data_IF_094688357610
#
_entry.id   IF_094688357610
#
_cell.length_a   1.000
_cell.length_b   1.000
_cell.length_c   1.000
_cell.angle_alpha   90.00
_cell.angle_beta   90.00
_cell.angle_gamma   90.00
#
_symmetry.space_group_name_H-M   'P 1'
#
loop_
_entity.id
_entity.type
_entity.pdbx_description
1 polymer ?
#
# COMPACT_ATOMS: atom_id res chain seq x y z
N UNK A 1 -10.64 -21.20 69.87
CA UNK A 1 -8.95 -21.26 69.92
C UNK A 1 -8.89 -20.30 68.49
N UNK A 2 -8.87 -19.34 68.80
CA UNK A 2 -9.47 -18.47 67.61
C UNK A 2 -8.98 -18.20 66.39
N UNK A 3 -9.56 -17.42 65.46
CA UNK A 3 -9.19 -17.17 64.14
C UNK A 3 -8.40 -16.12 63.86
N UNK A 4 -8.53 -15.36 64.82
CA UNK A 4 -7.80 -14.02 65.29
C UNK A 4 -5.98 -14.29 65.68
N UNK A 5 -6.08 -15.50 66.77
CA UNK A 5 -4.63 -15.72 66.34
C UNK A 5 -3.71 -16.58 64.99
N UNK A 6 -4.56 -16.65 63.83
CA UNK A 6 -3.82 -17.21 62.67
C UNK A 6 -3.50 -16.07 61.72
N UNK A 7 -4.68 -14.91 61.91
CA UNK A 7 -4.22 -13.80 60.95
C UNK A 7 -3.21 -12.78 61.71
N UNK A 8 -2.72 -12.86 63.29
CA UNK A 8 -1.79 -12.40 64.01
C UNK A 8 -0.18 -13.36 62.99
N UNK A 9 -0.44 -13.89 63.42
CA UNK A 9 0.97 -14.65 62.70
C UNK A 9 1.58 -14.91 61.31
N UNK A 10 0.16 -14.62 60.74
CA UNK A 10 0.24 -14.28 58.77
C UNK A 10 1.62 -12.83 58.88
N UNK A 11 0.55 -11.87 59.89
CA UNK A 11 1.38 -10.43 59.47
C UNK A 11 2.66 -10.36 60.13
N UNK A 12 2.91 -11.44 60.60
CA UNK A 12 4.44 -11.52 61.34
C UNK A 12 5.29 -11.95 60.67
N UNK A 13 5.55 -12.19 59.33
CA UNK A 13 6.42 -12.78 58.47
C UNK A 13 6.90 -11.46 57.33
N UNK A 14 6.60 -10.40 56.89
CA UNK A 14 7.76 -9.85 56.14
C UNK A 14 9.19 -9.60 56.97
N UNK A 15 10.32 -10.08 56.29
CA UNK A 15 11.64 -10.27 56.69
C UNK A 15 12.33 -8.63 56.87
N UNK A 16 13.09 -8.20 56.98
CA UNK A 16 13.84 -7.04 57.36
C UNK A 16 14.15 -6.85 55.63
N UNK A 17 13.38 -6.40 54.84
CA UNK A 17 12.95 -5.74 53.92
C UNK A 17 12.89 -4.06 53.89
N UNK A 18 13.82 -3.69 55.06
CA UNK A 18 13.22 -1.89 55.08
C UNK A 18 13.28 -1.16 54.00
N UNK A 19 12.00 -0.70 53.84
CA UNK A 19 11.54 -0.10 52.58
C UNK A 19 12.59 1.38 52.87
N UNK A 20 12.42 2.21 51.82
CA UNK A 20 13.20 3.20 51.97
C UNK A 20 12.88 4.29 52.55
N UNK A 21 11.68 4.41 53.22
CA UNK A 21 11.13 5.25 54.10
C UNK A 21 10.76 5.35 55.56
N UNK A 22 11.94 4.18 55.93
CA UNK A 22 11.10 3.56 57.57
C UNK A 22 11.78 4.82 58.47
N UNK A 23 11.16 5.53 59.23
CA UNK A 23 11.15 7.13 60.29
C UNK A 23 11.57 8.09 59.61
N UNK A 24 11.08 8.27 58.68
CA UNK A 24 10.84 9.89 57.85
C UNK A 24 9.32 10.41 58.46
N UNK A 25 9.16 11.50 59.03
CA UNK A 25 7.90 12.01 59.33
C UNK A 25 7.78 12.78 58.60
N UNK A 26 7.14 12.60 57.04
CA UNK A 26 6.64 13.72 56.02
C UNK A 26 5.30 14.41 56.55
N UNK A 27 4.95 15.56 56.77
CA UNK A 27 3.54 16.43 56.66
C UNK A 27 2.93 15.55 55.45
N UNK A 28 1.85 15.44 55.53
CA UNK A 28 0.74 15.06 54.38
C UNK A 28 1.18 16.08 53.18
N UNK A 29 1.06 17.08 53.53
CA UNK A 29 1.42 18.57 52.53
C UNK A 29 2.38 18.42 52.07
N UNK A 30 3.24 17.97 52.26
CA UNK A 30 5.32 17.73 51.42
C UNK A 30 4.73 16.35 50.89
N UNK A 31 4.01 15.57 51.14
CA UNK A 31 4.03 14.32 50.28
C UNK A 31 3.25 14.64 48.90
N UNK A 32 2.09 15.34 49.14
CA UNK A 32 0.62 15.75 48.25
C UNK A 32 1.87 16.84 47.51
N UNK A 33 2.78 17.39 47.51
CA UNK A 33 3.60 17.87 46.56
C UNK A 33 4.82 17.40 45.86
N UNK A 34 5.15 16.68 46.83
CA UNK A 34 5.94 15.96 45.92
C UNK A 34 5.31 14.75 44.68
N UNK A 35 4.22 14.35 45.08
CA UNK A 35 3.20 13.44 44.10
C UNK A 35 2.72 14.49 43.25
N UNK A 36 2.21 15.44 43.60
CA UNK A 36 2.17 16.69 42.25
C UNK A 36 3.25 16.83 41.48
N UNK A 37 4.28 17.07 41.98
CA UNK A 37 5.62 17.32 41.44
C UNK A 37 5.83 16.51 40.00
N UNK A 38 5.85 15.04 40.70
CA UNK A 38 5.84 13.97 39.92
C UNK A 38 5.39 13.78 39.17
N UNK A 39 3.85 13.77 39.29
CA UNK A 39 2.86 13.76 38.27
C UNK A 39 2.96 14.86 37.06
N UNK A 40 3.33 15.74 37.57
CA UNK A 40 3.54 17.10 36.01
C UNK A 40 5.01 16.49 35.63
N UNK A 41 5.92 16.18 36.44
CA UNK A 41 7.22 15.93 35.30
C UNK A 41 7.08 14.37 34.58
N UNK A 42 5.79 13.31 35.21
CA UNK A 42 5.53 12.57 34.43
C UNK A 42 4.52 12.68 33.02
N UNK A 43 3.76 13.38 33.36
CA UNK A 43 2.90 14.53 31.96
C UNK A 43 3.58 14.60 31.07
N UNK A 44 4.87 15.75 31.61
CA UNK A 44 5.59 16.28 30.31
C UNK A 44 6.62 15.28 29.93
N UNK A 45 7.00 14.58 31.00
CA UNK A 45 8.08 13.47 30.13
C UNK A 45 6.73 12.64 28.99
N UNK A 46 6.01 12.41 29.49
CA UNK A 46 4.78 11.15 28.07
C UNK A 46 4.86 12.64 27.07
N UNK A 47 4.58 13.55 27.28
CA UNK A 47 4.43 14.86 26.34
C UNK A 47 5.31 15.07 25.50
N UNK A 48 6.47 15.17 26.25
CA UNK A 48 8.06 15.01 25.37
C UNK A 48 8.62 13.78 24.28
N UNK A 49 7.89 12.75 24.96
CA UNK A 49 8.17 11.21 24.33
C UNK A 49 6.91 11.35 23.26
N UNK A 50 5.88 11.59 23.50
CA UNK A 50 5.17 11.59 22.59
C UNK A 50 5.32 12.21 20.72
N UNK A 51 5.90 13.95 21.45
CA UNK A 51 6.16 14.81 20.81
C UNK A 51 7.50 14.23 19.63
N UNK A 52 8.50 13.49 20.14
CA UNK A 52 9.61 12.79 19.27
C UNK A 52 9.13 11.44 18.62
N UNK A 53 7.86 11.10 18.94
CA UNK A 53 7.27 9.67 18.40
C UNK A 53 7.44 9.88 16.57
N UNK A 54 8.09 9.23 16.19
CA UNK A 54 8.52 9.17 14.63
C UNK A 54 7.12 8.15 14.34
N UNK A 55 6.57 8.02 13.19
CA UNK A 55 5.64 6.90 12.35
C UNK A 55 6.46 7.08 11.38
N UNK A 56 6.49 5.61 10.61
CA UNK A 56 7.49 5.17 9.34
C UNK A 56 5.97 5.01 8.31
N UNK A 57 5.27 5.61 7.47
CA UNK A 57 4.53 4.90 6.22
C UNK A 57 5.08 4.43 5.47
N UNK A 58 4.85 3.06 5.38
CA UNK A 58 5.57 2.03 3.88
C UNK A 58 4.47 2.36 2.79
N UNK A 59 5.01 2.20 1.62
CA UNK A 59 4.65 2.30 0.44
C UNK A 59 5.01 1.12 -0.04
N UNK A 60 3.52 -0.26 -0.04
CA UNK A 60 3.63 -1.02 -0.98
C UNK A 60 2.62 -0.70 -2.75
N UNK A 61 3.99 -0.86 -3.41
CA UNK A 61 3.03 0.16 -4.61
C UNK A 61 3.01 -1.19 -5.29
N UNK A 62 2.70 -2.55 -4.97
CA UNK A 62 1.94 -3.66 -5.31
C UNK A 62 2.45 -4.09 -7.20
N UNK A 63 3.73 -3.83 -7.04
CA UNK A 63 4.18 -4.33 -8.68
C UNK A 63 4.62 -3.04 -9.37
N UNK A 64 4.47 -1.94 -8.98
CA UNK A 64 4.91 -0.58 -9.23
C UNK A 64 6.35 -0.40 -9.12
N UNK A 65 6.84 0.79 -8.98
CA UNK A 65 8.23 1.65 -8.66
C UNK A 65 8.79 1.37 -7.65
N UNK A 66 9.58 1.01 -6.82
CA UNK A 66 9.50 1.27 -5.21
C UNK A 66 9.88 2.42 -4.73
N UNK A 67 8.85 3.29 -3.47
CA UNK A 67 8.95 4.19 -3.32
C UNK A 67 9.62 4.03 -1.54
N UNK A 68 10.05 4.89 -1.39
CA UNK A 68 11.00 5.11 0.17
C UNK A 68 9.86 5.23 1.09
N UNK A 69 9.89 4.79 2.24
CA UNK A 69 9.26 4.87 3.33
C UNK A 69 9.39 6.40 3.84
N UNK A 70 7.89 6.69 4.28
CA UNK A 70 7.98 8.42 4.58
C UNK A 70 7.73 8.58 6.08
N UNK A 71 8.66 9.01 6.74
CA UNK A 71 8.99 9.66 8.05
C UNK A 71 8.15 10.69 8.18
N UNK A 72 6.92 10.77 9.26
CA UNK A 72 6.18 11.87 10.02
C UNK A 72 6.07 11.75 11.08
N UNK A 73 5.19 13.00 11.89
CA UNK A 73 4.44 12.92 13.25
C UNK A 73 3.37 12.45 13.45
N UNK A 74 2.74 12.48 14.73
CA UNK A 74 1.46 12.08 14.84
C UNK A 74 0.24 13.49 14.15
N UNK A 75 -0.47 13.24 13.46
CA UNK A 75 -1.43 13.82 12.94
C UNK A 75 -0.84 14.92 11.89
N UNK A 76 0.29 15.00 11.03
CA UNK A 76 0.72 15.23 9.81
C UNK A 76 0.19 14.74 8.77
N UNK A 77 -0.69 15.52 7.66
CA UNK A 77 -1.11 15.59 6.83
C UNK A 77 0.46 14.92 5.54
N UNK A 78 0.47 14.22 4.86
CA UNK A 78 1.29 13.54 4.22
C UNK A 78 0.81 13.27 2.47
N UNK A 79 1.52 14.11 1.62
CA UNK A 79 1.49 14.03 0.53
C UNK A 79 2.35 13.12 -0.17
N UNK A 80 1.92 12.09 -1.29
CA UNK A 80 2.33 10.88 -1.41
C UNK A 80 2.67 10.89 -2.58
N UNK A 81 4.04 10.50 -3.85
CA UNK A 81 4.03 11.08 -5.04
C UNK A 81 2.88 9.85 -5.58
N UNK A 82 2.34 10.17 -7.06
CA UNK A 82 1.83 8.88 -7.68
C UNK A 82 2.51 7.75 -7.95
N UNK A 83 2.87 6.67 -8.07
CA UNK A 83 3.75 5.61 -8.00
C UNK A 83 3.74 5.39 -9.56
N UNK A 84 4.54 4.93 -10.68
CA UNK A 84 4.54 4.24 -11.88
C UNK A 84 4.28 2.91 -11.84
N UNK A 85 3.86 2.43 -12.51
CA UNK A 85 3.50 0.88 -13.08
C UNK A 85 3.16 0.90 -14.70
N UNK A 86 3.59 0.49 -15.69
CA UNK A 86 4.06 0.46 -16.69
C UNK A 86 2.79 -0.35 -17.45
N UNK A 87 1.80 -0.28 -17.90
CA UNK A 87 0.79 -0.75 -18.43
C UNK A 87 -0.72 -0.41 -17.94
N UNK A 88 -0.41 0.48 -16.36
CA UNK A 88 -1.38 0.41 -15.60
C UNK A 88 -2.09 1.93 -15.22
N UNK A 89 -2.84 2.23 -14.64
CA UNK A 89 -3.33 3.86 -14.20
C UNK A 89 -3.13 3.63 -12.81
N UNK A 90 -2.62 4.42 -12.23
CA UNK A 90 -3.15 4.30 -10.39
C UNK A 90 -4.44 5.19 -9.95
N UNK A 91 -4.65 4.38 -9.13
CA UNK A 91 -6.48 4.49 -9.11
C UNK A 91 -6.62 5.20 -7.42
N UNK A 92 -5.22 4.94 -6.22
CA UNK A 92 -5.55 5.40 -4.79
C UNK A 92 -4.40 4.59 -4.20
N UNK A 93 -4.48 4.72 -2.96
CA UNK A 93 -3.66 4.34 -1.60
C UNK A 93 -4.65 3.39 -0.56
N UNK A 94 -4.42 2.29 -0.58
CA UNK A 94 -5.30 1.54 0.54
C UNK A 94 -4.83 1.41 1.57
N UNK A 95 -5.90 1.01 2.79
CA UNK A 95 -4.93 0.79 4.07
C UNK A 95 -5.15 -1.05 4.43
N UNK A 96 -5.08 -1.61 3.28
CA UNK A 96 -5.19 -3.13 3.56
C UNK A 96 -4.65 -3.43 1.91
N UNK A 97 -4.06 -4.62 2.08
CA UNK A 97 -3.95 -5.59 0.29
C UNK A 97 -5.04 -5.80 -0.19
N UNK A 98 -6.36 -6.19 0.69
CA UNK A 98 -6.89 -6.54 -0.08
C UNK A 98 -8.16 -5.08 -0.61
N UNK A 99 -7.95 -4.51 -1.09
CA UNK A 99 -7.62 -2.82 -1.49
C UNK A 99 -9.02 -2.57 -1.26
N UNK A 100 -10.03 -2.50 0.03
CA UNK A 100 -11.31 -2.50 0.31
C UNK A 100 -11.37 -1.01 1.00
N UNK A 101 -10.36 -0.32 1.78
CA UNK A 101 -10.11 1.02 2.49
C UNK A 101 -9.47 1.59 1.92
N UNK A 102 -9.81 2.62 1.02
CA UNK A 102 -9.00 3.36 0.35
C UNK A 102 -8.75 4.79 1.37
N UNK A 103 -7.52 5.00 1.32
CA UNK A 103 -6.82 5.69 2.28
C UNK A 103 -7.02 7.13 1.15
N UNK A 104 -7.56 8.28 1.75
CA UNK A 104 -7.60 9.72 1.56
C UNK A 104 -6.85 10.57 2.19
N UNK A 105 -5.94 11.03 1.99
CA UNK A 105 -5.32 11.96 2.49
C UNK A 105 -5.45 13.52 2.91
N UNK A 106 -6.52 13.66 2.81
CA UNK A 106 -7.30 14.82 3.03
C UNK A 106 -8.04 15.09 3.90
N UNK A 107 -8.73 13.84 4.24
CA UNK A 107 -9.01 13.52 5.13
C UNK A 107 -9.01 13.08 6.43
N UNK A 108 -7.68 11.83 6.41
CA UNK A 108 -7.35 10.78 7.56
C UNK A 108 -5.97 11.33 7.39
N UNK A 109 -5.26 10.90 8.92
CA UNK A 109 -3.93 11.30 9.10
C UNK A 109 -3.16 10.35 9.85
N UNK A 110 -1.98 10.28 9.66
CA UNK A 110 -0.99 9.75 10.40
C UNK A 110 -1.19 9.29 11.94
N UNK A 111 -1.62 8.32 12.35
CA UNK A 111 -1.70 8.41 13.74
C UNK A 111 -0.32 7.39 14.06
N UNK A 112 -0.34 6.08 13.74
CA UNK A 112 0.44 5.22 13.37
C UNK A 112 1.84 4.83 12.47
N UNK A 113 2.59 3.99 12.64
CA UNK A 113 3.02 3.32 11.51
C UNK A 113 2.20 2.43 11.16
N UNK A 114 2.40 2.52 9.41
CA UNK A 114 1.37 2.00 8.82
C UNK A 114 1.95 1.56 7.28
N UNK A 115 1.22 0.98 6.67
CA UNK A 115 1.56 0.32 5.59
C UNK A 115 0.46 1.05 4.24
N UNK A 116 0.90 1.74 3.14
CA UNK A 116 -0.51 2.13 2.33
C UNK A 116 0.35 0.88 0.81
N UNK A 117 -1.35 0.36 0.21
CA UNK A 117 -1.05 -0.53 -0.98
C UNK A 117 -1.93 0.67 -1.67
N UNK A 118 -0.97 0.67 -3.01
CA UNK A 118 -1.32 1.20 -4.50
C UNK A 118 -2.13 -0.10 -5.34
N UNK A 119 -3.42 0.78 -5.38
CA UNK A 119 -4.16 -0.15 -6.28
C UNK A 119 -4.22 1.13 -8.05
N UNK A 120 -4.50 -0.45 -8.55
CA UNK A 120 -3.88 -0.51 -9.99
C UNK A 120 -5.04 -0.76 -11.22
N UNK A 121 -5.50 -0.09 -12.04
CA UNK A 121 -6.24 -0.61 -13.17
C UNK A 121 -5.07 -0.32 -14.83
N UNK A 122 -5.19 -1.50 -15.28
CA UNK A 122 -5.16 -1.74 -16.53
C UNK A 122 -5.29 -0.73 -17.41
N UNK A 123 -4.74 -0.69 -18.17
CA UNK A 123 -4.85 0.30 -19.69
C UNK A 123 -5.68 0.35 -20.54
N UNK A 124 -6.48 0.85 -21.19
CA UNK A 124 -6.71 0.33 -22.44
C UNK A 124 -5.64 0.72 -23.37
N UNK A 125 -6.12 0.44 -24.66
CA UNK A 125 -4.67 0.16 -25.49
C UNK A 125 -5.70 0.09 -27.04
N UNK A 126 -5.29 1.07 -28.12
CA UNK A 126 -5.80 0.94 -29.24
C UNK A 126 -4.89 0.51 -30.40
N UNK A 127 -5.16 -0.27 -30.35
CA UNK A 127 -4.53 -1.37 -31.80
C UNK A 127 -4.78 -1.12 -32.93
N UNK A 128 -3.95 -0.89 -33.90
CA UNK A 128 -4.18 -0.63 -35.33
C UNK A 128 -3.75 -1.78 -36.34
N UNK A 129 -4.55 -1.71 -37.25
CA UNK A 129 -4.47 -3.11 -38.14
C UNK A 129 -3.99 -2.35 -39.70
N UNK A 130 -2.84 -2.79 -39.96
CA UNK A 130 -2.11 -2.61 -41.16
C UNK A 130 -3.11 -3.78 -42.15
N UNK A 131 -3.83 -3.56 -43.04
CA UNK A 131 -4.11 -4.36 -43.75
C UNK A 131 -3.29 -5.34 -44.81
N UNK A 132 -1.90 -4.27 -45.64
CA UNK A 132 -0.64 -4.49 -45.97
C UNK A 132 -1.73 -5.39 -47.49
N UNK A 133 -2.40 -4.26 -48.23
CA UNK A 133 -3.11 -4.17 -49.70
C UNK A 133 -4.02 -5.15 -49.36
N UNK A 134 -4.62 -6.05 -48.38
CA UNK A 134 -5.93 -6.94 -48.01
C UNK A 134 -6.90 -5.90 -47.81
N UNK A 135 -8.38 -6.62 -48.31
CA UNK A 135 -9.18 -5.99 -47.50
C UNK A 135 -9.54 -5.32 -46.46
N UNK A 136 -9.54 -4.14 -46.16
CA UNK A 136 -10.14 -3.65 -44.47
C UNK A 136 -11.48 -4.01 -44.07
N UNK A 137 -11.10 -4.29 -42.92
CA UNK A 137 -12.40 -5.10 -41.94
C UNK A 137 -12.66 -4.21 -40.88
N UNK A 138 -11.75 -3.40 -40.07
CA UNK A 138 -11.94 -2.77 -38.68
C UNK A 138 -10.48 -1.89 -38.89
N UNK A 139 -10.39 -0.66 -38.81
CA UNK A 139 -9.68 -0.01 -38.72
C UNK A 139 -8.57 -0.12 -37.36
N UNK A 140 -9.55 -0.11 -35.99
CA UNK A 140 -8.55 -0.12 -35.01
C UNK A 140 -9.71 -0.89 -33.85
N UNK A 141 -9.05 -1.59 -32.84
CA UNK A 141 -9.45 -2.46 -32.04
C UNK A 141 -8.97 -2.12 -30.57
N UNK A 142 -10.33 -1.37 -29.29
CA UNK A 142 -9.54 -1.45 -28.05
C UNK A 142 -9.37 -2.91 -27.05
N UNK A 143 -8.03 -2.85 -26.78
CA UNK A 143 -7.97 -4.24 -26.07
C UNK A 143 -7.31 -3.71 -24.37
N UNK A 144 -7.59 -4.62 -23.82
CA UNK A 144 -6.50 -4.17 -22.24
C UNK A 144 -5.77 -4.66 -21.83
N UNK A 145 -4.59 -3.81 -21.96
CA UNK A 145 -3.33 -3.95 -20.84
C UNK A 145 -3.38 -5.45 -20.12
N UNK A 146 -2.48 -6.49 -20.17
CA UNK A 146 -2.35 -7.36 -19.59
C UNK A 146 -3.54 -8.93 -19.64
N UNK A 147 -4.40 -8.68 -20.73
CA UNK A 147 -5.66 -9.27 -20.95
C UNK A 147 -4.91 -9.81 -21.95
N UNK A 148 -5.35 -10.91 -22.75
CA UNK A 148 -5.76 -11.53 -24.20
C UNK A 148 -6.25 -10.38 -25.47
N UNK A 149 -5.58 -10.02 -26.82
CA UNK A 149 -5.69 -9.93 -27.56
C UNK A 149 -7.41 -10.28 -28.34
N UNK A 150 -7.88 -10.93 -27.89
CA UNK A 150 -9.17 -11.85 -28.06
C UNK A 150 -9.61 -11.99 -29.57
N UNK A 151 -10.86 -11.83 -29.93
CA UNK A 151 -11.03 -12.09 -31.58
C UNK A 151 -10.26 -10.99 -32.40
N UNK A 152 -9.07 -11.78 -33.82
CA UNK A 152 -8.94 -10.58 -34.41
C UNK A 152 -9.11 -10.66 -35.69
N UNK A 153 -9.46 -9.62 -36.56
CA UNK A 153 -9.51 -9.66 -37.79
C UNK A 153 -9.51 -10.56 -39.04
N UNK A 154 -9.91 -11.30 -40.04
CA UNK A 154 -9.33 -12.53 -40.70
C UNK A 154 -9.57 -11.54 -42.03
N UNK A 155 -8.63 -10.84 -42.74
CA UNK A 155 -8.94 -10.18 -44.45
C UNK A 155 -8.34 -11.54 -45.17
N UNK A 156 -8.90 -10.79 -46.75
CA UNK A 156 -8.32 -11.88 -47.98
C UNK A 156 -7.87 -11.03 -49.29
N UNK A 157 -6.96 -11.02 -49.41
CA UNK A 157 -6.14 -10.97 -50.27
C UNK A 157 -5.88 -11.36 -52.08
N UNK A 158 -6.40 -10.81 -52.58
CA UNK A 158 -6.88 -11.63 -54.27
C UNK A 158 -5.50 -12.06 -54.27
N UNK A 159 -4.62 -13.96 -54.55
CA UNK A 159 -3.67 -14.39 -55.12
C UNK A 159 -2.67 -15.01 -53.86
N UNK A 160 -3.51 -14.16 -52.30
CA UNK A 160 -2.95 -14.69 -51.87
C UNK A 160 -3.18 -15.76 -49.82
N UNK A 161 -2.60 -16.67 -49.03
CA UNK A 161 -3.03 -16.78 -48.19
C UNK A 161 -2.72 -15.74 -46.62
N UNK A 162 -3.64 -15.68 -46.11
CA UNK A 162 -3.31 -14.79 -44.55
C UNK A 162 -3.08 -15.94 -43.42
N UNK A 163 -2.13 -15.51 -42.98
CA UNK A 163 -0.45 -16.72 -42.14
C UNK A 163 -1.21 -15.46 -40.67
N UNK A 164 -1.42 -14.72 -40.81
CA UNK A 164 -1.70 -14.02 -39.64
C UNK A 164 -1.29 -12.25 -39.06
N UNK A 165 -1.24 -12.14 -37.75
CA UNK A 165 -0.38 -10.76 -37.57
C UNK A 165 0.64 -10.53 -37.13
N UNK A 166 1.33 -10.12 -37.36
CA UNK A 166 2.38 -9.70 -36.56
C UNK A 166 2.84 -8.39 -36.37
N UNK A 167 3.58 -7.96 -35.21
CA UNK A 167 4.14 -6.77 -34.40
C UNK A 167 5.48 -7.66 -34.15
N UNK A 168 6.27 -6.15 -34.77
CA UNK A 168 7.87 -6.33 -34.53
C UNK A 168 8.43 -8.23 -34.49
N UNK A 169 8.23 -8.71 -35.63
CA UNK A 169 8.67 -9.88 -36.16
C UNK A 169 8.07 -10.85 -35.29
N UNK A 170 7.34 -10.59 -34.30
CA UNK A 170 6.30 -11.56 -33.74
C UNK A 170 4.71 -11.76 -34.09
N UNK A 171 4.34 -13.28 -33.99
CA UNK A 171 3.19 -13.53 -34.22
C UNK A 171 1.98 -13.11 -33.28
N UNK A 172 1.47 -12.19 -33.42
CA UNK A 172 0.17 -12.18 -32.82
C UNK A 172 -1.01 -12.75 -32.81
N UNK A 173 -1.74 -13.11 -32.17
CA UNK A 173 -2.93 -13.75 -31.73
C UNK A 173 -4.45 -13.79 -31.34
N UNK A 174 -5.11 -13.97 -31.22
CA UNK A 174 -6.33 -13.69 -30.11
C UNK A 174 -6.09 -14.26 -28.97
N UNK A 175 -5.20 -15.04 -28.52
CA UNK A 175 -4.69 -15.40 -27.16
C UNK A 175 -2.99 -15.30 -26.62
N UNK A 176 -2.77 -14.23 -27.63
CA UNK A 176 -1.55 -13.29 -27.09
C UNK A 176 -1.90 -12.25 -26.39
N UNK A 177 -0.96 -12.39 -25.12
CA UNK A 177 -1.25 -11.20 -23.93
C UNK A 177 -0.85 -9.86 -24.42
N UNK A 178 -1.85 -8.62 -24.08
CA UNK A 178 -1.34 -7.19 -24.78
C UNK A 178 -0.38 -7.33 -23.51
N UNK A 179 1.12 -6.71 -23.56
CA UNK A 179 2.39 -6.78 -23.25
C UNK A 179 3.00 -5.11 -23.99
N UNK A 180 2.23 -4.69 -24.38
CA UNK A 180 2.98 -3.27 -25.31
C UNK A 180 1.98 -2.41 -24.71
N UNK A 181 2.40 -1.73 -23.94
CA UNK A 181 1.98 -0.33 -22.96
C UNK A 181 1.83 1.19 -24.20
N UNK A 182 0.91 0.81 -25.05
CA UNK A 182 0.52 1.66 -26.02
C UNK A 182 0.16 1.49 -27.16
N UNK A 183 -0.25 2.10 -28.24
CA UNK A 183 -0.92 2.62 -29.30
C UNK A 183 0.07 1.49 -29.97
N UNK A 184 -0.13 0.38 -31.15
CA UNK A 184 0.47 -0.24 -31.69
C UNK A 184 -0.04 -0.73 -33.28
N UNK A 185 0.42 -0.72 -34.14
CA UNK A 185 0.04 -1.46 -34.89
C UNK A 185 0.46 -2.98 -35.88
N UNK A 186 -0.76 -3.81 -35.75
CA UNK A 186 -0.53 -5.15 -36.13
C UNK A 186 -0.56 -4.84 -37.78
N UNK A 187 0.38 -5.43 -38.46
CA UNK A 187 0.50 -5.88 -39.55
C UNK A 187 0.04 -7.23 -40.71
N UNK A 188 -0.51 -7.18 -41.54
CA UNK A 188 -1.12 -8.68 -42.01
C UNK A 188 0.19 -9.40 -42.71
N UNK A 189 0.44 -10.35 -42.20
CA UNK A 189 1.42 -11.67 -43.36
C UNK A 189 0.64 -12.04 -44.64
N UNK A 190 1.35 -12.42 -45.25
CA UNK A 190 1.06 -12.72 -46.46
C UNK A 190 1.57 -13.78 -46.90
N UNK A 191 0.92 -14.87 -47.61
CA UNK A 191 1.83 -16.07 -48.55
C UNK A 191 0.91 -15.95 -49.99
N UNK A 192 2.12 -15.99 -50.66
CA UNK A 192 1.25 -16.16 -52.40
C UNK A 192 0.92 -17.32 -52.56
N UNK A 193 0.25 -17.22 -53.15
CA UNK A 193 -0.58 -18.77 -53.46
C UNK A 193 -0.03 -19.31 -54.82
#
# INVERSE_FOLDING_TARGET
>A
MDEKEEIEKKQKNWGPGGGMYRGVNVPVKILNYVIITLMVILVGVVVFLALNSHFTVNLDTNGGENIKPIECKYGDSIVIDEPLKAGYSFEGWYLDQDLKHEWDPLTQKVEQSMTLYASWKPIKINVVFDYDGGNVILEHKEVVYDDIYGELPRPTKEGYQFLGWIYNNEFITENTTVSINGEHVLKALWQSQ
#
